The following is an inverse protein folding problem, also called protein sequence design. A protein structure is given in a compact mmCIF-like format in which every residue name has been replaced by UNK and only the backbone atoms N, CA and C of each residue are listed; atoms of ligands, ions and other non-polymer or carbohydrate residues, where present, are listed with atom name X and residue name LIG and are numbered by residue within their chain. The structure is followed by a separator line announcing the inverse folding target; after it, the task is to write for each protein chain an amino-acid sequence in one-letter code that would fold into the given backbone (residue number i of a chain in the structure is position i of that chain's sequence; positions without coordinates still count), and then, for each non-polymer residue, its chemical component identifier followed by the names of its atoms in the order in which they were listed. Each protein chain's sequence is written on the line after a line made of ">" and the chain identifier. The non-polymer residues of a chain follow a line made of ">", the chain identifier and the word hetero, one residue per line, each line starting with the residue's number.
data_IF_713222021328
#
_entry.id   IF_713222021328
#
_cell.length_a   1.000
_cell.length_b   1.000
_cell.length_c   1.000
_cell.angle_alpha   90.00
_cell.angle_beta   90.00
_cell.angle_gamma   90.00
#
_symmetry.space_group_name_H-M   'P 1'
#
loop_
_entity.id
_entity.type
_entity.pdbx_description
1 polymer ?
#
# COMPACT_ATOMS: atom_id res chain seq x y z
N UNK A 1 -21.03 6.17 -25.17
CA UNK A 1 -20.50 4.35 -24.78
C UNK A 1 -19.48 4.98 -23.64
N UNK A 2 -20.39 4.16 -22.50
CA UNK A 2 -19.96 4.76 -20.78
C UNK A 2 -19.79 3.84 -20.45
N UNK A 3 -18.67 3.43 -19.55
CA UNK A 3 -17.55 2.61 -18.90
C UNK A 3 -19.12 2.83 -17.39
N UNK A 4 -18.88 1.22 -17.22
CA UNK A 4 -19.79 0.96 -16.32
C UNK A 4 -19.39 1.22 -14.84
N UNK A 5 -20.38 1.28 -14.39
CA UNK A 5 -19.89 1.77 -12.52
C UNK A 5 -19.02 1.23 -11.90
N UNK A 6 -18.85 -0.17 -12.83
CA UNK A 6 -18.19 -1.33 -12.03
C UNK A 6 -16.42 -1.16 -12.80
N UNK A 7 -16.62 -0.52 -14.22
CA UNK A 7 -15.33 -0.95 -14.98
C UNK A 7 -14.37 0.36 -13.95
N UNK A 8 -15.33 1.19 -13.34
CA UNK A 8 -14.07 2.54 -12.71
C UNK A 8 -13.88 1.69 -11.44
N UNK A 9 -14.60 1.01 -10.61
CA UNK A 9 -13.98 0.40 -9.72
C UNK A 9 -12.81 -0.39 -9.69
N UNK A 10 -12.46 -1.49 -10.70
CA UNK A 10 -12.19 -2.44 -11.25
C UNK A 10 -10.63 -1.69 -11.43
N UNK A 11 -10.42 -0.54 -12.45
CA UNK A 11 -9.58 0.24 -12.54
C UNK A 11 -9.30 0.88 -11.49
N UNK A 12 -9.79 1.27 -10.45
CA UNK A 12 -9.26 2.05 -9.14
C UNK A 12 -8.40 0.83 -8.08
N UNK A 13 -9.34 0.03 -8.42
CA UNK A 13 -8.63 -1.63 -7.49
C UNK A 13 -7.71 -1.98 -7.64
N UNK A 14 -7.11 -2.25 -9.68
CA UNK A 14 -5.63 -2.35 -10.02
C UNK A 14 -5.06 -1.56 -9.60
N UNK A 15 -5.07 -0.11 -9.73
CA UNK A 15 -4.19 0.89 -9.84
C UNK A 15 -3.64 1.39 -8.29
N UNK A 16 -4.68 1.19 -7.62
CA UNK A 16 -4.65 0.92 -6.10
C UNK A 16 -3.54 -0.30 -5.62
N UNK A 17 -3.77 -1.44 -6.05
CA UNK A 17 -2.82 -2.66 -5.77
C UNK A 17 -1.49 -2.65 -6.61
N UNK A 18 -1.39 -2.44 -7.50
CA UNK A 18 -0.03 -1.87 -8.54
C UNK A 18 0.60 -1.14 -7.36
N UNK A 19 0.10 -0.10 -7.15
CA UNK A 19 0.88 0.94 -5.88
C UNK A 19 1.57 0.36 -4.76
N UNK A 20 0.21 -0.19 -3.88
CA UNK A 20 0.64 -0.86 -2.78
C UNK A 20 1.78 -1.69 -3.02
N UNK A 21 1.58 -2.38 -4.40
CA UNK A 21 2.67 -3.61 -4.69
C UNK A 21 4.23 -2.81 -4.98
N UNK A 22 4.29 -1.74 -5.49
CA UNK A 22 5.25 -0.58 -5.30
C UNK A 22 5.59 -0.08 -4.16
N UNK A 23 4.84 0.13 -3.06
CA UNK A 23 5.24 0.40 -1.90
C UNK A 23 5.66 -0.64 -0.53
N UNK A 24 5.44 -1.80 -1.31
CA UNK A 24 5.43 -3.13 -0.24
C UNK A 24 6.78 -3.71 -0.41
N UNK A 25 6.94 -3.53 -1.79
CA UNK A 25 8.75 -3.48 -2.30
C UNK A 25 10.02 -2.50 -1.77
N UNK A 26 9.33 -1.15 -2.18
CA UNK A 26 10.32 -0.60 -1.74
C UNK A 26 10.31 -0.18 0.05
N UNK A 27 9.05 -0.89 0.73
CA UNK A 27 9.50 -0.69 2.51
C UNK A 27 10.32 -2.03 2.90
N UNK A 28 10.32 -3.15 1.88
CA UNK A 28 11.19 -4.31 2.71
C UNK A 28 12.31 -3.86 2.09
N UNK A 29 12.89 -2.90 1.05
CA UNK A 29 14.31 -2.74 0.30
C UNK A 29 14.69 -1.80 1.46
N UNK A 30 13.72 -0.84 2.27
CA UNK A 30 14.19 0.62 3.18
C UNK A 30 14.64 -0.41 4.46
N UNK A 31 13.93 -1.22 4.57
CA UNK A 31 13.75 -1.49 5.96
C UNK A 31 15.32 -2.51 6.33
N UNK A 32 15.49 -3.57 5.24
CA UNK A 32 16.87 -4.03 5.05
C UNK A 32 17.73 -3.09 5.04
N UNK A 33 17.49 -2.17 3.87
CA UNK A 33 19.00 -0.60 4.23
C UNK A 33 19.40 -0.14 5.56
N UNK A 34 17.81 -0.24 6.19
CA UNK A 34 18.39 0.95 7.60
C UNK A 34 19.04 -0.52 8.47
N UNK A 35 18.40 -1.74 8.53
CA UNK A 35 18.68 -2.99 9.55
C UNK A 35 20.69 -2.73 9.25
N UNK A 36 20.86 -3.00 8.08
CA UNK A 36 22.38 -2.85 7.62
C UNK A 36 23.25 -1.42 7.79
N UNK A 37 22.49 -0.46 7.68
CA UNK A 37 23.25 0.71 8.16
C UNK A 37 23.14 0.72 9.62
N UNK A 38 22.13 0.59 10.86
CA UNK A 38 22.13 0.52 11.85
C UNK A 38 23.36 -0.61 12.42
N UNK A 39 23.31 -1.72 12.04
CA UNK A 39 24.84 -2.73 11.89
C UNK A 39 25.96 -1.68 12.15
N UNK A 40 26.14 -1.57 10.72
CA UNK A 40 27.12 -0.83 10.55
C UNK A 40 27.90 0.72 11.56
N UNK A 41 26.76 1.55 11.86
CA UNK A 41 27.00 2.54 12.25
C UNK A 41 27.20 1.75 13.81
N UNK A 42 26.12 1.19 14.49
CA UNK A 42 26.37 0.72 15.93
C UNK A 42 26.70 0.24 16.14
N UNK A 43 27.68 -1.04 15.42
CA UNK A 43 28.12 -2.18 15.37
C UNK A 43 27.21 -3.41 17.04
N UNK A 44 25.93 -3.02 16.76
CA UNK A 44 24.91 -3.90 17.51
C UNK A 44 25.16 -5.13 16.86
N UNK A 45 24.87 -6.37 17.22
CA UNK A 45 24.60 -7.58 16.76
C UNK A 45 22.78 -7.49 16.58
N UNK A 46 22.71 -7.57 15.36
CA UNK A 46 20.94 -7.69 14.75
C UNK A 46 20.87 -8.76 14.74
N UNK A 47 19.92 -9.44 15.92
CA UNK A 47 19.25 -10.18 16.48
C UNK A 47 17.98 -10.38 15.14
N UNK A 48 18.28 -11.38 13.98
CA UNK A 48 17.37 -11.53 13.06
C UNK A 48 16.05 -12.64 14.01
N UNK A 49 15.31 -11.78 14.47
CA UNK A 49 14.16 -12.50 14.69
C UNK A 49 12.87 -12.42 13.33
N UNK A 50 13.25 -13.83 13.06
CA UNK A 50 12.34 -14.19 11.96
C UNK A 50 10.69 -13.98 12.16
N UNK A 51 10.52 -13.89 13.39
CA UNK A 51 8.83 -13.93 13.65
C UNK A 51 8.80 -12.05 13.48
N UNK A 52 9.59 -11.32 13.94
CA UNK A 52 9.76 -9.75 13.89
C UNK A 52 9.41 -9.13 12.58
N UNK A 53 10.25 -10.07 11.45
CA UNK A 53 9.91 -9.88 9.78
C UNK A 53 8.53 -9.95 9.64
N UNK A 54 8.24 -11.40 9.48
CA UNK A 54 6.45 -11.88 9.26
C UNK A 54 5.97 -10.47 10.10
N UNK A 55 5.91 -10.57 11.50
CA UNK A 55 5.18 -9.21 11.87
C UNK A 55 4.58 -8.18 10.96
N UNK A 56 6.39 -7.87 10.93
CA UNK A 56 7.04 -6.50 10.37
C UNK A 56 6.02 -6.38 9.04
N UNK A 57 6.34 -7.56 7.77
CA UNK A 57 5.56 -7.80 6.88
C UNK A 57 4.20 -7.66 6.89
N UNK A 58 3.34 -8.41 7.91
CA UNK A 58 1.85 -8.50 7.94
C UNK A 58 1.18 -6.98 8.37
N UNK A 59 1.81 -6.46 9.18
CA UNK A 59 1.52 -5.48 9.68
C UNK A 59 2.07 -3.85 8.46
N UNK A 60 2.75 -4.01 7.76
CA UNK A 60 2.46 -3.14 6.72
C UNK A 60 1.89 -3.54 5.51
N UNK A 61 1.84 -4.61 5.45
CA UNK A 61 0.45 -5.29 4.18
C UNK A 61 -0.74 -4.96 4.66
N UNK A 62 -1.21 -5.18 6.18
CA UNK A 62 -2.32 -4.70 7.00
C UNK A 62 -2.79 -2.92 6.63
N UNK A 63 -1.52 -2.09 6.59
CA UNK A 63 -1.99 -0.75 6.26
C UNK A 63 -2.21 -0.73 4.92
N UNK A 64 -1.45 -1.18 3.93
CA UNK A 64 -1.19 -0.74 2.53
C UNK A 64 -2.94 -1.07 2.15
N UNK A 65 -3.23 -2.36 2.58
CA UNK A 65 -4.51 -2.84 2.46
C UNK A 65 -6.07 -1.88 2.43
N UNK A 66 -5.53 -1.38 4.14
CA UNK A 66 -6.49 -0.61 4.69
C UNK A 66 -6.88 0.86 3.72
N UNK A 67 -5.37 1.14 3.76
CA UNK A 67 -5.08 2.68 3.28
C UNK A 67 -5.87 2.72 1.54
N UNK A 68 -5.47 1.76 1.11
CA UNK A 68 -6.09 1.18 -0.47
C UNK A 68 -7.57 1.28 -0.85
N UNK A 69 -8.37 0.31 0.50
CA UNK A 69 -9.49 -0.72 0.04
C UNK A 69 -10.16 0.93 0.77
N UNK A 70 -10.23 1.76 1.43
CA UNK A 70 -10.59 3.10 2.28
C UNK A 70 -11.27 3.82 1.16
N UNK A 71 -10.05 4.44 0.30
CA UNK A 71 -10.59 5.74 -0.64
C UNK A 71 -10.78 4.54 -1.77
N UNK A 72 -10.60 4.04 -2.67
CA UNK A 72 -11.08 3.13 -3.48
C UNK A 72 -12.87 2.45 -3.10
N UNK A 73 -13.35 2.88 -1.99
CA UNK A 73 -14.80 2.52 -1.63
C UNK A 73 -15.19 3.52 -1.49
N UNK A 74 -14.92 4.96 -1.28
CA UNK A 74 -15.47 6.10 -1.17
C UNK A 74 -15.14 6.86 -2.95
N UNK A 75 -14.47 6.40 -3.30
CA UNK A 75 -14.62 6.71 -4.93
C UNK A 75 -15.25 6.13 -5.71
N UNK A 76 -16.06 4.70 -5.13
CA UNK A 76 -16.66 3.84 -6.49
C UNK A 76 -18.18 4.63 -5.72
N UNK A 77 -18.46 5.17 -4.59
CA UNK A 77 -19.57 5.52 -4.48
C UNK A 77 -19.62 7.39 -4.53
N UNK A 78 -18.68 7.74 -4.99
CA UNK A 78 -19.44 9.16 -5.77
C UNK A 78 -20.03 8.66 -7.00
N UNK A 79 -21.62 9.96 -7.19
CA UNK A 79 -22.28 9.59 -8.14
C UNK A 79 -21.62 10.33 -9.13
N UNK A 80 -21.46 9.88 -10.27
CA UNK A 80 -20.74 10.41 -11.61
C UNK A 80 -21.41 11.56 -11.94
N UNK A 81 -22.98 12.07 -11.64
CA UNK A 81 -23.34 13.39 -12.05
C UNK A 81 -23.17 13.83 -10.99
N UNK A 82 -22.69 14.24 -9.80
CA UNK A 82 -22.20 15.13 -8.25
C UNK A 82 -20.75 15.37 -9.00
N UNK A 83 -19.99 14.68 -9.65
CA UNK A 83 -18.63 14.67 -10.22
C UNK A 83 -18.57 15.89 -11.28
N UNK A 84 -19.32 15.59 -12.58
CA UNK A 84 -19.77 16.45 -13.75
C UNK A 84 -19.96 17.56 -13.01
N UNK A 85 -20.79 17.85 -11.80
CA UNK A 85 -21.22 19.13 -11.15
C UNK A 85 -20.18 20.33 -10.62
N UNK A 86 -19.30 19.65 -10.13
CA UNK A 86 -18.23 20.47 -9.60
C UNK A 86 -17.14 20.28 -10.17
N UNK A 87 -17.03 21.09 -11.50
CA UNK A 87 -15.98 21.39 -12.46
C UNK A 87 -16.79 22.99 -12.43
#
# INVERSE_FOLDING_TARGET
>A
MGATKNDVVRQFLIETTVIAFIGALFGIIAGVALAILITFFAKWPVAWNYIGIVVAVVVCMAIAVAFGVYPAMSASKLDPVTALQSE
#
